data_IF_318673043160
#
_entry.id   IF_318673043160
#
_cell.length_a   1.000
_cell.length_b   1.000
_cell.length_c   1.000
_cell.angle_alpha   90.00
_cell.angle_beta   90.00
_cell.angle_gamma   90.00
#
_symmetry.space_group_name_H-M   'P 1'
#
loop_
_entity.id
_entity.type
_entity.pdbx_description
1 polymer ?
#
# COMPACT_ATOMS: atom_id res chain seq x y z
N UNK A 1 -34.64 37.44 59.06
CA UNK A 1 -34.43 39.25 58.63
C UNK A 1 -33.20 39.59 58.67
N UNK A 2 -32.00 40.38 58.32
CA UNK A 2 -31.52 41.20 58.25
C UNK A 2 -29.90 40.81 57.59
N UNK A 3 -29.45 41.59 56.50
CA UNK A 3 -28.69 41.79 55.66
C UNK A 3 -27.11 42.07 55.99
N UNK A 4 -26.14 41.73 55.23
CA UNK A 4 -24.63 42.37 54.55
C UNK A 4 -23.65 42.70 55.51
N UNK A 5 -22.11 42.78 55.59
CA UNK A 5 -21.81 42.56 54.22
C UNK A 5 -20.00 42.06 54.67
N UNK A 6 -19.66 41.88 53.39
CA UNK A 6 -17.91 41.80 52.91
C UNK A 6 -16.73 42.07 53.94
N UNK A 7 -15.74 41.38 53.88
CA UNK A 7 -14.57 41.48 54.32
C UNK A 7 -13.86 39.95 52.86
N UNK A 8 -13.30 40.76 51.88
CA UNK A 8 -11.91 41.12 50.85
C UNK A 8 -10.82 40.39 51.93
N UNK A 9 -10.41 39.95 50.47
CA UNK A 9 -8.82 38.90 50.38
C UNK A 9 -9.21 38.61 48.62
N UNK A 10 -8.30 38.98 48.22
CA UNK A 10 -8.00 38.86 46.93
C UNK A 10 -6.61 37.50 46.82
N UNK A 11 -6.97 36.59 46.59
CA UNK A 11 -5.62 35.89 46.92
C UNK A 11 -5.60 35.25 44.76
N UNK A 12 -4.79 35.95 44.39
CA UNK A 12 -3.61 35.59 42.73
C UNK A 12 -3.52 34.19 43.46
N UNK A 13 -3.99 33.48 42.66
CA UNK A 13 -3.21 32.16 42.22
C UNK A 13 -3.42 31.95 40.70
N UNK A 14 -2.44 32.11 40.42
CA UNK A 14 -1.59 31.89 38.89
C UNK A 14 -1.44 30.05 38.99
N UNK A 15 -1.17 29.32 37.85
CA UNK A 15 -0.88 28.24 37.77
C UNK A 15 -1.78 27.12 37.33
N UNK A 16 -2.13 26.87 36.62
CA UNK A 16 -1.61 26.01 35.23
C UNK A 16 -2.45 25.39 33.95
N UNK A 17 -2.16 25.65 33.17
CA UNK A 17 -2.99 24.94 31.91
C UNK A 17 -2.21 23.71 31.87
N UNK A 18 -2.55 22.70 32.66
CA UNK A 18 -2.03 21.82 32.42
C UNK A 18 -3.08 20.62 31.29
N UNK A 19 -3.06 20.48 30.08
CA UNK A 19 -3.70 19.96 29.10
C UNK A 19 -3.22 18.60 28.31
N UNK A 20 -3.10 17.66 30.05
CA UNK A 20 -2.35 16.19 29.61
C UNK A 20 -3.61 15.83 28.48
N UNK A 21 -2.68 16.19 26.92
CA UNK A 21 -3.75 15.49 26.08
C UNK A 21 -3.01 13.88 26.04
N UNK A 22 -3.36 12.99 26.93
CA UNK A 22 -3.37 11.45 26.71
C UNK A 22 -3.24 11.32 25.80
N UNK A 23 -2.44 11.50 24.53
CA UNK A 23 -2.92 10.26 23.78
C UNK A 23 -2.29 8.65 23.41
N UNK A 24 -3.40 8.42 24.14
CA UNK A 24 -3.32 7.03 24.42
C UNK A 24 -3.24 6.39 22.47
N UNK A 25 -2.31 6.28 22.56
CA UNK A 25 -2.00 5.37 20.76
C UNK A 25 -1.91 4.05 21.24
N UNK A 26 -3.01 3.17 20.94
CA UNK A 26 -2.91 1.99 20.42
C UNK A 26 -1.90 0.99 19.98
N UNK A 27 -0.79 0.65 20.49
CA UNK A 27 0.19 0.61 20.05
C UNK A 27 0.20 -1.61 19.54
N UNK A 28 -0.92 -2.11 19.84
CA UNK A 28 -1.59 -3.23 20.16
C UNK A 28 -2.08 -3.62 19.09
N UNK A 29 -2.02 -3.48 18.19
CA UNK A 29 -2.88 -4.22 17.12
C UNK A 29 -1.88 -5.25 16.28
N UNK A 30 -1.94 -5.92 16.21
CA UNK A 30 -1.23 -7.14 15.54
C UNK A 30 -1.53 -7.01 14.25
N UNK A 31 -1.23 -5.75 13.46
CA UNK A 31 -1.27 -5.48 12.26
C UNK A 31 -1.46 -7.08 11.11
N UNK A 32 -2.38 -7.66 11.29
CA UNK A 32 -2.40 -9.00 10.25
C UNK A 32 -1.95 -8.54 8.93
N UNK A 33 -0.94 -8.41 8.26
CA UNK A 33 -0.82 -8.49 7.05
C UNK A 33 -1.80 -9.39 6.29
N UNK A 34 -3.00 -7.90 5.45
CA UNK A 34 -3.72 -8.32 4.41
C UNK A 34 -3.03 -7.68 3.34
N UNK A 35 -2.93 -8.65 2.20
CA UNK A 35 -2.19 -8.52 1.09
C UNK A 35 -3.40 -7.68 -0.15
N UNK A 36 -4.72 -7.06 0.28
CA UNK A 36 -5.55 -6.55 -0.53
C UNK A 36 -5.39 -4.75 -0.03
N UNK A 37 -4.70 -4.90 1.33
CA UNK A 37 -4.62 -3.25 1.99
C UNK A 37 -3.67 -2.96 1.05
N UNK A 38 -4.07 -1.23 0.88
CA UNK A 38 -2.48 -0.46 0.57
C UNK A 38 -1.70 0.37 1.77
N UNK A 39 -0.39 -0.35 2.27
CA UNK A 39 0.03 0.34 3.18
C UNK A 39 1.12 1.12 2.53
N UNK A 40 1.86 1.79 3.39
CA UNK A 40 2.59 3.10 2.94
C UNK A 40 3.79 2.46 2.39
N UNK A 41 4.60 1.25 3.08
CA UNK A 41 5.66 0.74 2.46
C UNK A 41 5.36 0.33 0.59
N UNK A 42 4.31 -0.41 0.80
CA UNK A 42 3.83 -0.77 -0.29
C UNK A 42 3.78 0.13 -1.29
N UNK A 43 2.96 1.75 -0.96
CA UNK A 43 2.48 2.61 -2.04
C UNK A 43 3.91 3.23 -2.62
N UNK A 44 4.75 3.52 -1.41
CA UNK A 44 6.46 4.02 -1.89
C UNK A 44 7.43 3.50 -2.71
N UNK A 45 6.69 1.31 -2.75
CA UNK A 45 7.79 1.12 -3.50
C UNK A 45 7.27 1.04 -4.75
N UNK A 46 5.73 1.13 -4.86
CA UNK A 46 5.04 1.40 -6.42
C UNK A 46 5.36 2.39 -7.15
N UNK A 47 5.90 3.72 -6.17
CA UNK A 47 5.90 5.20 -6.30
C UNK A 47 7.07 4.98 -6.99
N UNK A 48 8.24 3.85 -6.97
CA UNK A 48 9.40 4.75 -6.87
C UNK A 48 10.26 3.59 -7.62
N UNK A 49 10.17 2.38 -7.44
CA UNK A 49 10.66 1.12 -7.98
C UNK A 49 10.69 0.74 -9.44
N UNK A 50 11.46 0.71 -10.45
CA UNK A 50 11.45 0.51 -11.57
C UNK A 50 10.64 -1.33 -11.47
N UNK A 51 10.48 -1.31 -12.50
CA UNK A 51 9.82 -2.84 -13.81
C UNK A 51 10.65 -3.86 -13.80
N UNK A 52 10.53 -5.02 -13.23
CA UNK A 52 11.74 -5.40 -13.71
C UNK A 52 11.02 -7.24 -13.42
N UNK A 53 12.06 -8.23 -14.98
CA UNK A 53 11.41 -9.67 -15.09
C UNK A 53 11.77 -10.09 -14.05
N UNK A 54 12.84 -10.11 -13.07
CA UNK A 54 13.78 -11.08 -12.24
C UNK A 54 14.01 -9.91 -10.78
N UNK A 55 14.30 -10.72 -9.46
CA UNK A 55 14.98 -9.99 -8.42
C UNK A 55 14.03 -9.39 -7.55
N UNK A 56 13.99 -9.31 -6.52
CA UNK A 56 13.03 -8.61 -5.23
C UNK A 56 13.96 -7.34 -4.82
N UNK A 57 12.92 -6.34 -4.64
CA UNK A 57 13.73 -5.73 -3.50
C UNK A 57 13.18 -5.91 -1.70
N UNK A 58 13.51 -5.35 -1.00
CA UNK A 58 13.28 -5.53 0.45
C UNK A 58 11.99 -4.21 0.62
N UNK A 59 10.73 -5.00 1.05
CA UNK A 59 10.26 -4.03 1.51
C UNK A 59 10.25 -3.61 2.69
N UNK A 60 9.88 -4.58 3.54
CA UNK A 60 10.90 -4.65 5.16
C UNK A 60 11.01 -5.99 5.46
N UNK A 61 11.39 -5.99 7.26
CA UNK A 61 11.81 -6.91 7.17
C UNK A 61 11.49 -8.64 7.22
N UNK A 62 10.11 -8.56 6.79
CA UNK A 62 9.82 -9.49 6.55
C UNK A 62 8.55 -9.91 5.11
N UNK A 63 8.52 -8.77 4.16
CA UNK A 63 8.33 -8.62 3.16
C UNK A 63 8.88 -8.79 2.12
N UNK A 64 8.94 -8.98 0.59
CA UNK A 64 9.94 -8.79 -0.48
C UNK A 64 8.48 -8.65 -1.36
N UNK A 65 9.42 -7.09 -2.22
CA UNK A 65 8.23 -6.62 -3.45
C UNK A 65 8.98 -6.78 -4.77
N UNK A 66 8.33 -6.85 -5.86
CA UNK A 66 8.99 -6.62 -7.23
C UNK A 66 7.51 -5.80 -8.02
N UNK A 67 7.99 -5.25 -8.56
CA UNK A 67 7.26 -4.10 -9.79
C UNK A 67 7.48 -5.07 -10.95
N UNK A 68 6.61 -5.04 -11.85
CA UNK A 68 6.81 -6.34 -12.77
C UNK A 68 6.63 -5.40 -14.08
N UNK A 69 5.14 -4.66 -14.39
CA UNK A 69 5.39 -3.91 -15.29
C UNK A 69 4.48 -2.98 -15.10
N UNK A 70 4.16 -1.17 -15.94
CA UNK A 70 3.37 -0.73 -15.56
C UNK A 70 2.76 -0.02 -17.16
N UNK A 71 1.67 0.33 -16.98
CA UNK A 71 0.95 -0.03 -18.56
C UNK A 71 -0.21 1.31 -18.22
N UNK A 72 -0.65 2.10 -19.24
CA UNK A 72 -1.82 2.87 -19.12
C UNK A 72 -3.42 1.68 -18.85
N UNK A 73 -4.14 2.18 -18.26
CA UNK A 73 -5.13 2.26 -18.03
C UNK A 73 -6.65 2.72 -18.72
N UNK A 74 -7.66 2.06 -19.22
CA UNK A 74 -8.77 2.94 -20.29
C UNK A 74 -9.38 4.46 -19.36
N UNK A 75 -9.12 4.33 -18.66
CA UNK A 75 -9.34 5.54 -17.55
C UNK A 75 -8.32 7.09 -17.45
N UNK A 76 -7.58 5.95 -18.32
CA UNK A 76 -6.22 7.49 -18.28
C UNK A 76 -5.16 7.58 -17.12
N UNK A 77 -5.77 6.29 -15.77
CA UNK A 77 -4.66 6.35 -14.88
C UNK A 77 -3.56 5.06 -15.50
N UNK A 78 -2.58 5.55 -14.38
CA UNK A 78 -1.42 4.18 -15.05
C UNK A 78 -1.83 3.12 -13.65
N UNK A 79 -1.60 1.94 -13.84
CA UNK A 79 -1.44 0.81 -13.40
C UNK A 79 -0.34 0.09 -13.24
N UNK A 80 0.00 -0.79 -12.10
CA UNK A 80 1.30 -1.18 -11.96
C UNK A 80 1.05 -2.38 -11.58
N UNK A 81 1.26 -3.56 -12.34
CA UNK A 81 1.66 -4.75 -11.63
C UNK A 81 2.65 -5.04 -10.58
N UNK A 82 2.37 -6.04 -9.51
CA UNK A 82 3.46 -6.45 -8.66
C UNK A 82 3.48 -7.76 -8.31
N UNK A 83 4.62 -8.25 -7.52
CA UNK A 83 4.12 -9.20 -6.83
C UNK A 83 4.83 -9.06 -5.35
N UNK A 84 4.37 -9.77 -4.48
CA UNK A 84 4.80 -9.68 -2.83
C UNK A 84 4.92 -10.71 -2.53
N UNK A 85 6.14 -11.06 -1.23
CA UNK A 85 6.22 -11.99 -0.49
C UNK A 85 6.06 -11.75 0.74
N UNK A 86 6.08 -12.82 1.45
CA UNK A 86 5.71 -12.64 3.01
C UNK A 86 5.70 -14.09 3.34
N UNK A 87 7.41 -14.76 4.24
CA UNK A 87 7.19 -15.62 4.58
C UNK A 87 7.11 -16.75 3.35
N UNK A 88 6.58 -17.90 3.29
CA UNK A 88 5.94 -18.56 2.43
C UNK A 88 4.78 -18.32 1.73
N UNK A 89 4.52 -17.43 1.59
CA UNK A 89 3.18 -16.64 1.05
C UNK A 89 3.51 -15.66 -0.07
N UNK A 90 2.91 -16.10 -1.18
CA UNK A 90 3.08 -15.13 -2.58
C UNK A 90 1.92 -14.36 -3.21
N UNK A 91 1.86 -13.15 -3.88
CA UNK A 91 0.59 -12.72 -3.96
C UNK A 91 1.07 -11.95 -5.48
N UNK A 92 0.38 -11.70 -5.94
CA UNK A 92 0.30 -11.29 -7.48
C UNK A 92 -0.60 -10.22 -7.17
N UNK A 93 -0.51 -9.08 -8.08
CA UNK A 93 -1.54 -7.71 -8.07
C UNK A 93 -1.50 -6.77 -8.83
N UNK A 94 -2.52 -5.84 -9.38
CA UNK A 94 -2.45 -4.87 -9.61
C UNK A 94 -3.06 -3.34 -9.08
N UNK A 95 -2.20 -2.48 -8.35
CA UNK A 95 -2.40 -1.46 -8.11
C UNK A 95 -2.73 0.22 -9.31
N UNK A 96 -3.91 0.83 -9.03
CA UNK A 96 -3.94 1.97 -9.73
C UNK A 96 -3.19 3.39 -9.44
N UNK A 97 -2.59 4.01 -9.73
CA UNK A 97 -2.43 5.56 -9.17
C UNK A 97 -4.04 6.31 -9.56
N UNK A 98 -4.61 7.21 -8.12
CA UNK A 98 -5.93 7.57 -8.60
C UNK A 98 -5.85 8.61 -7.32
N UNK A 99 -5.66 10.19 -8.03
CA UNK A 99 -5.39 11.14 -7.01
C UNK A 99 -4.14 11.48 -6.61
N UNK A 100 -3.17 10.75 -6.75
CA UNK A 100 -1.70 10.80 -6.30
C UNK A 100 -1.54 9.76 -5.81
N UNK A 101 -2.74 8.81 -5.05
CA UNK A 101 -2.35 7.59 -4.40
C UNK A 101 -2.52 6.39 -4.80
N UNK A 102 -1.57 5.36 -4.39
CA UNK A 102 -2.14 4.15 -4.92
C UNK A 102 -2.78 3.07 -4.44
N UNK A 103 -3.55 2.54 -5.29
CA UNK A 103 -5.15 1.81 -4.50
C UNK A 103 -4.95 0.02 -5.45
N UNK A 104 -5.27 -0.69 -4.31
CA UNK A 104 -5.30 -2.22 -5.20
C UNK A 104 -6.34 -2.23 -5.67
N UNK A 105 -6.47 -2.34 -7.17
CA UNK A 105 -7.48 -3.04 -7.81
C UNK A 105 -7.83 -4.69 -7.58
N UNK A 106 -6.74 -5.30 -7.55
CA UNK A 106 -7.21 -6.75 -7.84
C UNK A 106 -5.83 -7.19 -6.91
N UNK A 107 -5.85 -8.59 -6.39
CA UNK A 107 -4.70 -8.88 -5.69
C UNK A 107 -5.27 -10.50 -5.43
N UNK A 108 -4.50 -11.38 -5.99
CA UNK A 108 -4.38 -12.58 -5.72
C UNK A 108 -3.22 -13.48 -5.76
N UNK A 109 -3.79 -15.06 -4.35
CA UNK A 109 -2.60 -15.82 -3.94
C UNK A 109 -1.60 -16.09 -5.46
N UNK A 110 -0.42 -15.98 -5.47
CA UNK A 110 0.56 -16.46 -6.46
C UNK A 110 1.09 -17.54 -5.66
N UNK A 111 1.31 -18.82 -6.65
CA UNK A 111 1.82 -20.26 -5.97
C UNK A 111 3.03 -20.28 -7.24
N UNK A 112 4.35 -19.53 -6.81
CA UNK A 112 5.11 -19.64 -7.46
C UNK A 112 5.67 -21.42 -7.49
N UNK A 113 6.25 -21.73 -8.18
CA UNK A 113 6.11 -23.46 -8.35
C UNK A 113 7.60 -24.12 -7.19
N UNK A 114 6.72 -23.82 -5.71
CA UNK A 114 7.21 -24.95 -5.13
C UNK A 114 6.65 -26.50 -5.16
N UNK A 115 7.40 -26.70 -5.70
CA UNK A 115 6.61 -28.65 -6.04
C UNK A 115 5.60 -28.64 -6.03
N UNK A 116 4.52 -28.46 -6.86
CA UNK A 116 3.50 -29.01 -7.25
C UNK A 116 3.54 -30.28 -7.48
N UNK A 117 3.60 -31.58 -6.85
CA UNK A 117 3.57 -32.86 -7.58
C UNK A 117 2.64 -33.11 -8.74
N UNK A 118 1.08 -32.27 -8.99
CA UNK A 118 0.34 -32.45 -9.81
C UNK A 118 0.22 -31.29 -11.00
N UNK A 119 -0.15 -31.72 -12.24
CA UNK A 119 -0.13 -31.03 -13.44
C UNK A 119 -0.75 -29.41 -13.18
N UNK A 120 -0.21 -28.29 -13.32
CA UNK A 120 -1.52 -27.31 -13.17
C UNK A 120 -1.30 -26.42 -14.74
N UNK A 121 -2.55 -26.17 -15.36
CA UNK A 121 -2.27 -25.59 -16.56
C UNK A 121 -1.87 -24.09 -16.36
N UNK A 122 -0.80 -23.77 -16.68
CA UNK A 122 -0.66 -22.00 -16.90
C UNK A 122 -2.13 -20.92 -16.73
N UNK A 123 -2.34 -20.28 -15.84
CA UNK A 123 -3.63 -19.33 -15.66
C UNK A 123 -4.33 -19.92 -14.57
N UNK A 124 -4.34 -21.41 -14.20
CA UNK A 124 -4.99 -22.09 -13.17
C UNK A 124 -5.24 -21.58 -12.15
N UNK A 125 -5.82 -20.28 -11.36
CA UNK A 125 -6.06 -19.99 -9.74
C UNK A 125 -5.65 -18.74 -9.58
N UNK A 126 -6.10 -18.12 -8.49
CA UNK A 126 -6.20 -16.94 -8.19
C UNK A 126 -5.34 -15.87 -8.91
N UNK A 127 -3.86 -16.03 -9.64
CA UNK A 127 -3.18 -15.25 -10.50
C UNK A 127 -4.39 -15.00 -11.44
N UNK A 128 -4.65 -15.60 -11.88
CA UNK A 128 -5.87 -15.68 -13.45
C UNK A 128 -6.52 -14.55 -13.34
N UNK A 129 -7.01 -14.16 -12.09
CA UNK A 129 -8.05 -12.81 -12.02
C UNK A 129 -7.35 -11.44 -12.85
N UNK A 130 -6.06 -11.71 -11.33
CA UNK A 130 -4.89 -10.33 -12.51
C UNK A 130 -4.57 -10.34 -13.65
N UNK A 131 -4.34 -11.79 -14.13
CA UNK A 131 -4.29 -11.44 -15.66
C UNK A 131 -5.65 -10.95 -16.40
N UNK A 132 -6.65 -11.31 -16.22
CA UNK A 132 -8.02 -10.65 -17.01
C UNK A 132 -7.91 -9.64 -16.39
N UNK A 133 -8.12 -9.10 -15.19
CA UNK A 133 -7.90 -7.35 -15.04
C UNK A 133 -6.27 -6.88 -16.06
N UNK A 134 -6.14 -7.11 -16.03
CA UNK A 134 -4.55 -6.32 -17.64
C UNK A 134 -5.63 -6.63 -18.62
N UNK A 135 -6.08 -7.39 -18.78
CA UNK A 135 -6.40 -7.64 -20.32
C UNK A 135 -7.41 -7.19 -20.46
N UNK A 136 -8.44 -6.74 -19.63
CA UNK A 136 -9.32 -6.09 -19.56
C UNK A 136 -9.36 -4.45 -19.24
N UNK A 137 -8.40 -3.67 -19.33
CA UNK A 137 -8.13 -2.61 -18.09
C UNK A 137 -7.02 -2.25 -18.97
N UNK A 138 -5.73 -2.68 -20.01
CA UNK A 138 -4.87 -1.79 -20.19
C UNK A 138 -5.40 -1.81 -21.78
N UNK A 139 -4.85 -0.66 -21.59
CA UNK A 139 -5.53 0.45 -23.38
C UNK A 139 -4.03 0.43 -24.39
N UNK A 140 -2.88 -0.23 -23.65
CA UNK A 140 -1.74 -0.31 -24.70
C UNK A 140 -1.04 -1.30 -24.29
N UNK A 141 0.27 -1.59 -25.29
CA UNK A 141 1.76 -2.12 -24.19
C UNK A 141 1.47 -1.80 -23.41
N UNK A 142 2.51 -2.59 -22.08
CA UNK A 142 3.05 -1.84 -21.02
C UNK A 142 4.50 -1.28 -21.15
N UNK A 143 4.65 0.08 -20.55
CA UNK A 143 6.05 0.71 -20.74
C UNK A 143 7.20 -0.06 -20.79
N UNK A 144 8.39 0.39 -21.77
CA UNK A 144 9.24 -0.25 -21.61
C UNK A 144 10.45 0.73 -20.81
N UNK A 145 11.56 0.13 -20.23
CA UNK A 145 12.49 0.92 -19.14
C UNK A 145 12.39 1.72 -19.01
N UNK A 146 12.88 2.75 -20.65
CA UNK A 146 13.11 4.24 -20.29
C UNK A 146 12.21 4.72 -20.51
N UNK A 147 11.59 4.44 -20.81
CA UNK A 147 9.50 5.40 -20.62
C UNK A 147 9.39 5.19 -19.17
N UNK A 148 8.96 4.08 -18.58
CA UNK A 148 8.73 3.90 -17.36
C UNK A 148 9.51 5.12 -16.41
N UNK A 149 11.06 4.90 -16.56
CA UNK A 149 12.16 5.83 -15.44
C UNK A 149 11.55 6.96 -15.69
N UNK A 150 11.41 7.63 -17.06
CA UNK A 150 10.99 8.78 -17.29
C UNK A 150 9.50 8.90 -16.72
N UNK A 151 9.05 8.53 -16.68
CA UNK A 151 7.50 8.36 -15.96
C UNK A 151 7.93 8.67 -14.49
N UNK A 152 8.43 7.93 -13.97
CA UNK A 152 8.86 8.09 -12.68
C UNK A 152 9.40 9.09 -12.01
N UNK A 153 10.23 9.52 -13.32
CA UNK A 153 11.56 10.92 -12.71
C UNK A 153 10.04 12.14 -12.98
N UNK A 154 9.48 12.05 -13.52
CA UNK A 154 8.29 13.19 -13.37
C UNK A 154 7.24 13.16 -12.96
N UNK A 155 7.28 12.00 -11.70
CA UNK A 155 5.81 12.27 -10.30
C UNK A 155 5.04 11.51 -11.02
N UNK A 156 4.33 10.69 -12.22
CA UNK A 156 3.84 9.91 -12.60
C UNK A 156 2.47 10.75 -13.72
#
# INVERSE_FOLDING_TARGET
MTRTWQRWASVAVAASFATAMALVVDLNQTDVFNPMSMDPQLASALEQSPSRATGWDVLDSDRQFRSVLTFPAADGRWCREFLLSQSESHWRGVACRDGGEWVNQVVGSEVFLEQETQYRPAGAGDSEQVARFIDETATDVALGPQQEAALIASGW
#
